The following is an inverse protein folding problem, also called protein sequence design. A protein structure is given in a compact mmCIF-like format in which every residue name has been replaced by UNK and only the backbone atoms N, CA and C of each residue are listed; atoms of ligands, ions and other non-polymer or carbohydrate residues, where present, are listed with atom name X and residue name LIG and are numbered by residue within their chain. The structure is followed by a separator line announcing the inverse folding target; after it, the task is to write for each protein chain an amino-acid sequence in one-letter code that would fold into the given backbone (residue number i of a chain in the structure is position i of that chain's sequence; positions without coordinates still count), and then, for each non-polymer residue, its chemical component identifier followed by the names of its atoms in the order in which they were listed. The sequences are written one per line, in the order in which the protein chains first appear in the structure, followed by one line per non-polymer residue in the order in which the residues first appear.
data_IF_020678982391
#
_entry.id   IF_020678982391
#
_cell.length_a   1.000
_cell.length_b   1.000
_cell.length_c   1.000
_cell.angle_alpha   90.00
_cell.angle_beta   90.00
_cell.angle_gamma   90.00
#
_symmetry.space_group_name_H-M   'P 1'
#
loop_
_entity.id
_entity.type
_entity.pdbx_description
1 polymer ?
#
# COMPACT_ATOMS: atom_id res chain seq x y z
N UNK A 1 45.98 -35.04 9.85
CA UNK A 1 44.99 -36.05 9.78
C UNK A 1 43.96 -36.60 11.33
N UNK A 2 43.28 -35.98 11.40
CA UNK A 2 41.84 -36.06 10.90
C UNK A 2 40.70 -34.46 10.82
N UNK A 3 40.15 -35.00 9.86
CA UNK A 3 39.02 -33.64 9.75
C UNK A 3 38.03 -33.83 10.72
N UNK A 4 37.69 -32.48 11.22
CA UNK A 4 36.48 -32.15 11.80
C UNK A 4 35.18 -31.82 10.85
N UNK A 5 34.22 -32.50 10.61
CA UNK A 5 33.11 -31.95 9.64
C UNK A 5 32.31 -31.74 10.08
N UNK A 6 32.44 -29.74 10.25
CA UNK A 6 31.33 -29.35 10.59
C UNK A 6 30.40 -28.73 9.90
N UNK A 7 28.90 -29.77 10.31
CA UNK A 7 27.48 -29.33 9.43
C UNK A 7 27.06 -28.24 9.77
N UNK A 8 27.39 -27.40 8.65
CA UNK A 8 26.64 -25.71 8.44
C UNK A 8 25.29 -26.42 8.21
N UNK A 9 24.64 -26.04 9.00
CA UNK A 9 23.09 -25.98 8.94
C UNK A 9 22.55 -24.52 8.79
N UNK A 10 22.10 -24.50 7.51
CA UNK A 10 21.88 -23.06 6.64
C UNK A 10 19.92 -23.24 6.93
N UNK A 11 19.62 -21.92 7.80
CA UNK A 11 18.36 -21.51 7.83
C UNK A 11 17.70 -20.76 6.55
N UNK A 12 17.07 -21.16 5.79
CA UNK A 12 16.61 -20.38 5.13
C UNK A 12 15.15 -19.81 5.10
N UNK A 13 14.49 -18.50 5.32
CA UNK A 13 13.61 -18.18 5.48
C UNK A 13 12.32 -17.64 3.81
N UNK A 14 11.38 -17.93 4.11
CA UNK A 14 10.88 -17.20 3.45
C UNK A 14 9.99 -16.21 3.58
N UNK A 15 10.26 -15.08 2.81
CA UNK A 15 9.61 -13.55 3.35
C UNK A 15 8.40 -13.37 1.93
N UNK A 16 7.24 -12.64 2.39
CA UNK A 16 7.03 -12.42 1.18
C UNK A 16 7.07 -13.12 0.12
N UNK A 17 6.77 -14.25 -0.22
CA UNK A 17 7.21 -15.44 -1.22
C UNK A 17 8.66 -14.97 -1.95
N UNK A 18 9.24 -14.85 -1.70
CA UNK A 18 10.84 -14.60 -1.84
C UNK A 18 11.68 -15.80 -0.98
N UNK A 19 12.43 -16.55 -1.26
CA UNK A 19 14.08 -17.12 -0.75
C UNK A 19 14.99 -16.37 -0.32
N UNK A 20 15.16 -16.16 0.86
CA UNK A 20 16.22 -14.86 1.72
C UNK A 20 17.34 -16.13 2.06
N UNK A 21 18.35 -16.30 1.78
CA UNK A 21 19.64 -16.74 2.03
C UNK A 21 20.36 -16.06 3.09
N UNK A 22 20.04 -16.10 4.27
CA UNK A 22 21.40 -15.86 5.43
C UNK A 22 22.49 -15.94 5.54
N UNK A 23 23.54 -16.15 5.26
CA UNK A 23 24.75 -16.72 5.62
C UNK A 23 25.20 -15.98 6.80
N UNK A 24 25.11 -16.82 8.63
CA UNK A 24 25.84 -16.68 9.46
C UNK A 24 26.77 -15.89 9.42
N UNK A 25 27.27 -14.79 9.56
CA UNK A 25 28.87 -14.65 10.03
C UNK A 25 28.52 -13.08 9.71
N UNK A 26 28.81 -11.91 10.54
CA UNK A 26 28.89 -10.09 10.36
C UNK A 26 27.81 -10.04 10.70
N UNK A 27 26.65 -9.70 10.74
CA UNK A 27 25.74 -9.32 11.33
C UNK A 27 25.59 -9.13 12.52
N UNK A 28 26.20 -9.00 13.62
CA UNK A 28 26.23 -8.32 14.92
C UNK A 28 27.20 -7.20 15.37
N UNK A 29 27.74 -6.67 14.40
CA UNK A 29 28.55 -5.56 14.54
C UNK A 29 27.70 -4.29 13.96
N UNK A 30 26.89 -4.22 12.63
CA UNK A 30 26.33 -3.40 12.52
C UNK A 30 25.33 -2.57 13.40
N UNK A 31 24.55 -3.03 13.94
CA UNK A 31 23.26 -2.76 15.08
C UNK A 31 23.84 -2.30 16.21
N UNK A 32 25.09 -1.74 16.49
CA UNK A 32 25.76 -0.84 17.63
C UNK A 32 26.33 0.12 16.91
N UNK A 33 26.60 0.66 15.77
CA UNK A 33 27.03 1.64 14.66
C UNK A 33 25.92 2.74 14.43
N UNK A 34 24.37 1.75 14.06
CA UNK A 34 23.79 2.83 13.96
C UNK A 34 22.31 3.47 15.12
N UNK A 35 22.83 3.35 16.59
CA UNK A 35 22.05 3.96 17.45
C UNK A 35 22.39 5.67 18.39
N UNK A 36 23.10 5.94 17.07
CA UNK A 36 23.62 7.49 17.45
C UNK A 36 22.74 8.53 16.07
N UNK A 37 22.20 9.04 16.75
CA UNK A 37 21.09 10.16 15.92
C UNK A 37 19.88 10.32 15.30
N UNK A 38 18.82 9.43 15.92
CA UNK A 38 17.47 9.96 16.25
C UNK A 38 17.31 10.61 17.42
N UNK A 39 17.73 11.91 17.19
CA UNK A 39 16.63 13.16 17.84
C UNK A 39 14.95 12.83 17.21
N UNK A 40 14.19 12.84 18.26
CA UNK A 40 12.96 12.75 18.02
C UNK A 40 12.17 14.08 17.77
N UNK A 41 12.81 14.75 16.65
CA UNK A 41 12.49 16.07 16.08
C UNK A 41 11.50 15.98 14.25
N UNK A 42 10.53 15.28 14.12
CA UNK A 42 9.22 15.60 13.51
C UNK A 42 7.73 15.07 14.37
N UNK A 43 6.93 15.96 15.28
CA UNK A 43 5.62 15.69 15.11
C UNK A 43 5.31 15.16 14.01
N UNK A 44 4.45 14.09 13.51
CA UNK A 44 4.30 13.90 12.46
C UNK A 44 3.21 14.24 11.72
N UNK A 45 3.91 15.68 10.85
CA UNK A 45 2.98 16.57 9.96
C UNK A 45 2.04 15.20 9.53
N UNK A 46 0.77 15.55 10.17
CA UNK A 46 -0.45 15.00 9.65
C UNK A 46 -0.31 15.39 7.95
N UNK A 47 0.05 14.59 6.87
CA UNK A 47 -0.29 14.29 5.90
C UNK A 47 -1.50 14.60 5.32
N UNK A 48 -1.75 16.05 4.89
CA UNK A 48 -3.01 16.65 4.61
C UNK A 48 -2.96 15.09 3.96
N UNK A 49 -4.43 14.28 3.80
CA UNK A 49 -4.87 14.12 2.62
C UNK A 49 -4.93 14.32 1.52
N UNK A 50 -4.11 14.02 0.30
CA UNK A 50 -4.31 14.49 -1.08
C UNK A 50 -5.53 14.36 -1.67
N UNK A 51 -6.78 13.88 -0.57
CA UNK A 51 -8.15 13.18 -0.81
C UNK A 51 -9.14 13.90 -1.31
N UNK A 52 -8.77 15.55 -2.07
CA UNK A 52 -10.04 15.99 -1.86
C UNK A 52 -10.42 15.83 -3.63
N UNK A 53 -11.95 15.07 -3.02
CA UNK A 53 -13.00 15.16 -3.69
C UNK A 53 -13.33 16.47 -4.54
N UNK A 54 -13.45 16.33 -6.33
CA UNK A 54 -13.44 17.07 -6.66
C UNK A 54 -14.90 18.39 -6.12
N UNK A 55 -14.31 19.78 -6.14
CA UNK A 55 -15.34 20.46 -5.81
C UNK A 55 -16.24 20.98 -6.64
N UNK A 56 -15.90 20.77 -7.83
CA UNK A 56 -16.41 20.91 -9.35
C UNK A 56 -17.36 19.87 -9.93
N UNK A 57 -17.29 18.44 -8.91
CA UNK A 57 -18.18 17.76 -8.90
C UNK A 57 -19.76 17.92 -9.09
N UNK A 58 -20.59 17.74 -10.00
CA UNK A 58 -22.05 17.36 -10.22
C UNK A 58 -22.49 16.48 -10.19
N UNK A 59 -23.17 15.27 -8.63
CA UNK A 59 -23.75 14.67 -8.97
C UNK A 59 -25.30 14.65 -8.83
N UNK A 60 -25.72 13.60 -9.14
CA UNK A 60 -26.86 13.04 -9.92
C UNK A 60 -27.31 13.15 -8.08
N UNK A 61 -28.79 12.30 -7.82
CA UNK A 61 -29.21 11.47 -6.33
C UNK A 61 -28.71 10.65 -5.98
N UNK A 62 -28.16 10.39 -5.04
CA UNK A 62 -26.98 9.02 -4.92
C UNK A 62 -28.11 7.42 -4.43
N UNK A 63 -27.54 6.37 -5.50
CA UNK A 63 -28.15 4.99 -4.91
C UNK A 63 -27.84 4.82 -3.66
N UNK A 64 -28.07 3.65 -2.76
CA UNK A 64 -27.83 3.20 -1.55
C UNK A 64 -27.46 1.82 -1.47
N UNK A 65 -26.23 1.20 -1.05
CA UNK A 65 -26.14 -0.13 -0.65
C UNK A 65 -25.91 -1.11 0.16
N UNK A 66 -25.78 -1.78 0.67
CA UNK A 66 -25.71 -2.65 1.83
C UNK A 66 -24.78 -3.72 0.95
N UNK A 67 -23.79 -4.41 1.70
CA UNK A 67 -22.79 -5.23 0.62
C UNK A 67 -21.85 -5.90 1.97
N UNK A 68 -21.35 -6.75 1.94
CA UNK A 68 -20.82 -7.97 2.65
C UNK A 68 -19.64 -8.31 1.61
N UNK A 69 -18.02 -8.04 2.29
CA UNK A 69 -16.91 -8.71 1.67
C UNK A 69 -16.37 -9.57 2.85
N UNK A 70 -16.41 -11.07 1.91
CA UNK A 70 -15.73 -11.63 2.60
C UNK A 70 -14.54 -12.25 2.27
N UNK A 71 -13.62 -12.12 2.82
CA UNK A 71 -11.55 -12.18 2.46
C UNK A 71 -11.26 -13.51 3.12
N UNK A 72 -10.85 -14.73 2.21
CA UNK A 72 -10.50 -15.73 3.28
C UNK A 72 -9.10 -15.98 2.92
N UNK A 73 -8.58 -16.95 3.82
CA UNK A 73 -6.88 -17.18 3.58
C UNK A 73 -6.84 -18.37 4.24
N UNK A 74 -6.35 -18.76 3.28
CA UNK A 74 -6.55 -20.62 3.23
C UNK A 74 -5.25 -20.91 2.76
N UNK A 75 -4.65 -21.72 3.75
CA UNK A 75 -3.41 -22.53 3.59
C UNK A 75 -3.35 -23.77 2.99
N UNK A 76 -2.99 -23.84 1.80
CA UNK A 76 -2.80 -24.85 1.05
C UNK A 76 -1.75 -26.06 1.12
N UNK A 77 -0.97 -25.28 1.85
CA UNK A 77 0.47 -26.28 2.36
C UNK A 77 -0.02 -27.45 2.86
N UNK A 78 1.37 -28.47 3.16
CA UNK A 78 1.16 -29.53 3.92
C UNK A 78 2.14 -29.36 5.58
N UNK A 79 2.76 -28.05 5.56
CA UNK A 79 3.10 -27.21 7.04
C UNK A 79 2.33 -26.67 7.27
N UNK A 80 2.26 -26.07 8.55
CA UNK A 80 1.24 -24.85 9.52
C UNK A 80 2.05 -23.29 8.83
N UNK A 81 1.39 -22.25 8.76
CA UNK A 81 1.86 -21.12 8.62
C UNK A 81 1.86 -20.18 9.72
N UNK A 82 3.29 -20.05 9.83
CA UNK A 82 3.16 -19.09 11.30
C UNK A 82 3.27 -17.65 11.39
N UNK A 83 2.83 -16.75 11.92
CA UNK A 83 3.06 -15.37 11.97
C UNK A 83 2.78 -15.06 10.78
N UNK A 84 1.59 -15.34 10.57
CA UNK A 84 0.45 -15.17 9.67
C UNK A 84 -0.02 -13.68 9.66
N UNK A 85 0.47 -12.45 8.59
CA UNK A 85 -0.32 -10.86 8.78
C UNK A 85 -0.90 -10.73 7.65
N UNK A 86 -1.94 -10.44 7.62
CA UNK A 86 -2.68 -9.97 6.25
C UNK A 86 -3.14 -8.45 7.14
N UNK A 87 -2.46 -7.43 5.85
CA UNK A 87 -2.90 -6.14 5.45
C UNK A 87 -4.19 -6.48 4.55
N UNK A 88 -5.09 -5.44 5.04
CA UNK A 88 -6.28 -5.86 4.28
C UNK A 88 -6.93 -4.20 4.14
N UNK A 89 -7.27 -3.67 2.79
CA UNK A 89 -7.60 -2.40 2.84
C UNK A 89 -9.74 -2.51 3.60
N UNK A 90 -9.29 -1.57 4.29
CA UNK A 90 -11.28 -2.06 5.03
C UNK A 90 -11.62 -0.43 4.48
N UNK A 91 -11.07 0.83 3.73
CA UNK A 91 -11.50 1.66 3.31
C UNK A 91 -10.68 2.49 2.35
N UNK A 92 -11.07 3.01 1.23
CA UNK A 92 -10.71 3.82 0.13
C UNK A 92 -10.51 5.03 0.59
N UNK A 93 -10.01 5.87 0.25
CA UNK A 93 -10.22 7.59 0.50
C UNK A 93 -11.77 7.87 -0.27
N UNK A 94 -12.89 9.33 0.20
CA UNK A 94 -13.42 9.50 -0.24
C UNK A 94 -13.38 9.68 -1.60
N UNK A 95 -13.96 9.68 -2.87
CA UNK A 95 -14.38 10.08 -3.91
C UNK A 95 -15.59 11.11 -3.89
N UNK A 96 -15.24 12.09 -5.83
CA UNK A 96 -16.38 12.88 -5.47
C UNK A 96 -17.86 12.06 -5.67
N UNK A 97 -17.95 10.95 -5.80
CA UNK A 97 -19.18 10.36 -6.45
C UNK A 97 -19.76 9.44 -5.65
N UNK A 98 -18.67 9.08 -4.89
CA UNK A 98 -18.94 7.92 -3.95
C UNK A 98 -18.83 7.71 -2.36
N UNK A 99 -19.83 7.58 -1.45
CA UNK A 99 -18.90 7.18 0.01
C UNK A 99 -19.43 5.92 0.46
N UNK A 100 -18.00 5.35 1.24
CA UNK A 100 -18.42 3.70 1.34
C UNK A 100 -18.10 4.10 3.21
N UNK A 101 -18.89 2.91 4.04
CA UNK A 101 -18.63 2.90 5.33
C UNK A 101 -18.94 1.63 5.65
N UNK A 102 -17.70 1.33 6.39
CA UNK A 102 -17.43 -0.10 7.40
C UNK A 102 -18.01 -0.03 8.44
N UNK A 103 -19.25 -0.70 8.21
CA UNK A 103 -20.67 -0.92 9.56
C UNK A 103 -20.00 -1.63 10.77
N UNK A 104 -19.12 -2.74 10.53
CA UNK A 104 -18.71 -3.94 11.19
C UNK A 104 -17.67 -4.99 10.78
N UNK A 105 -16.83 -5.71 11.37
CA UNK A 105 -16.03 -6.70 11.05
C UNK A 105 -16.10 -7.92 11.81
N UNK A 106 -16.19 -9.20 11.19
CA UNK A 106 -16.68 -10.84 11.84
C UNK A 106 -15.30 -10.96 13.23
N UNK A 107 -13.89 -9.84 12.76
CA UNK A 107 -13.02 -10.49 13.61
C UNK A 107 -12.11 -8.99 13.73
N UNK A 108 -12.21 -7.99 14.75
CA UNK A 108 -11.59 -6.85 15.06
C UNK A 108 -9.85 -6.99 14.34
N UNK A 109 -9.69 -5.92 13.48
CA UNK A 109 -7.89 -5.87 13.52
C UNK A 109 -7.74 -5.36 14.92
N UNK A 110 -5.94 -6.12 14.45
CA UNK A 110 -5.39 -6.08 15.22
C UNK A 110 -4.52 -4.29 15.90
N UNK A 111 -4.94 -4.14 14.53
CA UNK A 111 -4.24 -2.65 14.33
C UNK A 111 -4.99 -1.79 12.94
N UNK A 112 -5.01 -0.66 13.02
CA UNK A 112 -5.22 0.31 11.85
C UNK A 112 -3.94 0.96 11.40
N UNK A 113 -3.92 1.33 10.30
CA UNK A 113 -3.29 2.31 9.77
C UNK A 113 -3.54 2.84 8.38
N UNK A 114 -2.89 4.33 7.58
CA UNK A 114 -3.31 4.75 6.80
C UNK A 114 -2.07 4.33 6.30
N UNK A 115 -2.17 4.01 5.06
CA UNK A 115 -1.14 4.04 3.53
C UNK A 115 -0.73 5.09 2.93
N UNK A 116 0.21 5.11 2.25
CA UNK A 116 0.70 6.45 1.15
C UNK A 116 -0.45 6.57 0.39
N UNK A 117 -1.25 6.21 -0.11
CA UNK A 117 -2.70 6.92 -0.60
C UNK A 117 -3.69 7.05 -0.31
N UNK A 118 -3.59 6.63 1.39
CA UNK A 118 -4.25 7.00 2.26
C UNK A 118 -5.99 6.15 2.10
N UNK A 119 -5.64 5.02 1.57
CA UNK A 119 -6.24 3.76 2.57
C UNK A 119 -6.22 3.56 3.58
N UNK A 120 -7.24 3.54 4.51
CA UNK A 120 -7.62 2.54 6.13
C UNK A 120 -7.24 1.17 5.73
N UNK A 121 -5.81 1.17 6.02
CA UNK A 121 -5.50 -0.33 6.34
C UNK A 121 -5.52 -1.40 7.48
N UNK A 122 -6.13 -2.53 7.50
CA UNK A 122 -6.93 -3.42 8.92
C UNK A 122 -5.56 -4.57 9.17
N UNK A 123 -4.97 -4.20 9.96
CA UNK A 123 -4.16 -5.66 10.37
C UNK A 123 -4.91 -7.02 11.12
N UNK A 124 -4.35 -7.95 10.34
CA UNK A 124 -5.21 -9.12 10.95
C UNK A 124 -3.92 -10.45 11.17
N UNK A 125 -3.97 -10.68 12.35
CA UNK A 125 -2.98 -11.47 12.86
C UNK A 125 -2.99 -12.98 13.30
N UNK A 126 -2.64 -14.22 12.82
CA UNK A 126 -2.56 -15.54 13.45
C UNK A 126 -1.04 -15.56 13.66
N UNK A 127 -1.13 -16.42 15.14
CA UNK A 127 0.15 -17.15 15.27
C UNK A 127 0.17 -18.43 14.11
N UNK A 128 -0.58 -18.91 13.89
CA UNK A 128 -0.82 -20.23 13.12
C UNK A 128 -1.75 -20.37 12.40
N UNK A 129 -1.74 -20.70 10.92
CA UNK A 129 -3.07 -21.34 10.05
C UNK A 129 -2.01 -22.87 9.97
N UNK A 130 -3.12 -23.87 10.00
CA UNK A 130 -2.51 -25.12 10.09
C UNK A 130 -2.98 -25.62 8.72
N UNK A 131 -2.32 -26.69 7.92
CA UNK A 131 -2.81 -27.83 6.93
C UNK A 131 -4.04 -27.58 6.83
N UNK A 132 -4.24 -26.90 5.69
CA UNK A 132 -5.81 -26.77 4.99
C UNK A 132 -7.07 -26.26 5.48
N UNK A 133 -6.35 -25.35 7.20
CA UNK A 133 -7.29 -24.22 7.81
C UNK A 133 -7.79 -23.17 6.33
N UNK A 134 -8.52 -22.60 6.87
CA UNK A 134 -8.70 -21.33 6.28
C UNK A 134 -9.41 -20.44 7.55
N UNK A 135 -8.80 -18.97 7.19
CA UNK A 135 -9.40 -18.10 8.55
C UNK A 135 -10.45 -17.27 7.39
N UNK A 136 -11.37 -16.34 7.74
CA UNK A 136 -11.86 -15.66 7.15
C UNK A 136 -12.56 -14.29 7.92
N UNK A 137 -12.29 -13.30 6.80
CA UNK A 137 -12.41 -11.89 7.66
C UNK A 137 -14.09 -11.37 6.97
N UNK A 138 -15.39 -11.28 7.57
CA UNK A 138 -16.63 -10.66 6.77
C UNK A 138 -16.36 -9.41 7.34
N UNK A 139 -16.11 -8.56 6.26
CA UNK A 139 -16.62 -7.23 6.24
C UNK A 139 -17.82 -6.75 5.91
N UNK A 140 -18.99 -5.64 6.57
CA UNK A 140 -20.12 -5.51 6.18
C UNK A 140 -19.81 -4.00 6.06
N UNK A 141 -20.67 -3.17 5.06
CA UNK A 141 -20.67 -1.78 4.47
C UNK A 141 -21.89 -1.32 4.01
N UNK A 142 -21.47 -0.52 4.08
CA UNK A 142 -23.21 0.38 3.00
C UNK A 142 -21.77 1.53 2.88
N UNK A 143 -22.82 1.74 1.30
CA UNK A 143 -22.05 2.76 0.39
C UNK A 143 -23.31 3.79 -0.29
N UNK A 144 -23.19 5.01 -0.46
CA UNK A 144 -23.81 5.56 -1.08
C UNK A 144 -22.98 6.59 -2.42
N UNK A 145 -23.63 6.35 -3.69
CA UNK A 145 -22.44 6.18 -5.15
C UNK A 145 -23.59 6.94 -5.92
N UNK A 146 -23.41 7.77 -6.68
CA UNK A 146 -24.09 8.77 -7.43
C UNK A 146 -23.78 8.71 -9.08
N UNK A 147 -24.17 9.26 -10.26
CA UNK A 147 -23.52 9.31 -11.28
C UNK A 147 -22.86 10.81 -10.74
N UNK A 148 -21.80 11.39 -12.07
CA UNK A 148 -20.84 12.48 -11.69
C UNK A 148 -19.85 12.82 -12.92
N UNK A 149 -20.38 14.51 -13.13
CA UNK A 149 -20.30 15.08 -14.43
C UNK A 149 -18.99 16.12 -13.29
N UNK A 150 -18.64 17.22 -14.13
CA UNK A 150 -17.31 17.94 -13.52
C UNK A 150 -17.78 19.26 -14.46
N UNK A 151 -17.78 20.44 -13.61
CA UNK A 151 -18.19 21.79 -14.13
C UNK A 151 -16.41 22.23 -14.89
N UNK A 152 -15.92 21.93 -16.06
CA UNK A 152 -14.62 22.04 -16.41
C UNK A 152 -14.60 23.39 -16.97
N UNK A 153 -13.52 24.23 -16.64
CA UNK A 153 -13.15 25.25 -17.37
C UNK A 153 -12.39 25.22 -18.54
N UNK A 154 -12.50 26.31 -19.27
CA UNK A 154 -11.82 26.56 -20.67
C UNK A 154 -10.82 26.61 -20.73
N UNK A 155 -9.73 26.39 -19.27
CA UNK A 155 -8.41 26.53 -19.39
C UNK A 155 -7.61 26.35 -18.08
N UNK A 156 -7.09 25.77 -17.91
CA UNK A 156 -6.16 25.51 -16.91
C UNK A 156 -4.87 25.90 -16.54
N UNK A 157 -4.45 25.93 -15.34
CA UNK A 157 -3.17 26.86 -14.59
C UNK A 157 -2.23 25.78 -15.38
N UNK A 158 -0.70 25.98 -15.00
CA UNK A 158 0.09 25.19 -14.88
C UNK A 158 -0.01 23.84 -13.80
N UNK A 159 0.51 23.14 -13.37
CA UNK A 159 0.51 21.99 -12.72
C UNK A 159 1.17 22.88 -11.59
N UNK A 160 0.87 22.89 -10.19
CA UNK A 160 2.26 22.76 -9.24
C UNK A 160 3.08 21.45 -9.05
N UNK A 161 3.91 21.35 -9.66
CA UNK A 161 4.81 20.31 -9.46
C UNK A 161 5.57 20.04 -8.29
N UNK A 162 5.56 21.01 -7.57
CA UNK A 162 5.66 20.78 -5.91
C UNK A 162 5.15 20.34 -4.80
N UNK A 163 3.31 20.14 -5.44
CA UNK A 163 2.13 19.75 -4.49
C UNK A 163 2.72 18.12 -4.32
N UNK A 164 2.01 17.60 -3.16
CA UNK A 164 2.39 16.03 -3.17
C UNK A 164 1.43 14.97 -4.15
N UNK A 165 0.27 15.07 -4.97
CA UNK A 165 -0.60 14.89 -5.83
C UNK A 165 0.15 15.17 -6.54
N UNK A 166 0.97 16.14 -7.79
CA UNK A 166 1.58 15.55 -8.58
C UNK A 166 2.70 15.30 -8.81
N UNK A 167 3.68 14.86 -7.43
CA UNK A 167 4.93 14.39 -7.34
C UNK A 167 4.93 13.25 -7.21
N UNK A 168 4.01 12.72 -6.52
CA UNK A 168 2.81 11.19 -6.21
C UNK A 168 2.74 10.43 -7.38
N UNK A 169 1.28 11.35 -7.56
CA UNK A 169 0.30 10.52 -8.79
C UNK A 169 1.18 10.88 -10.45
N UNK A 170 2.34 11.40 -10.60
CA UNK A 170 3.26 11.47 -11.76
C UNK A 170 4.53 10.59 -11.47
N UNK A 171 5.23 9.65 -10.68
CA UNK A 171 6.01 9.08 -10.01
C UNK A 171 6.24 7.70 -10.52
N UNK A 172 7.03 7.77 -11.38
CA UNK A 172 6.87 6.12 -12.54
C UNK A 172 7.41 5.13 -11.38
N UNK A 173 7.83 5.30 -10.53
CA UNK A 173 8.33 4.46 -9.27
C UNK A 173 7.37 4.08 -8.01
N UNK A 174 5.97 5.26 -8.53
CA UNK A 174 4.95 4.99 -7.50
C UNK A 174 4.39 3.52 -6.59
N UNK A 175 4.29 2.87 -7.79
CA UNK A 175 3.77 1.53 -7.25
C UNK A 175 4.71 0.63 -7.32
N UNK A 176 4.97 -0.81 -7.03
CA UNK A 176 5.53 -2.28 -7.08
C UNK A 176 5.20 -2.46 -8.35
N UNK A 177 5.30 -1.33 -9.49
CA UNK A 177 4.76 -1.39 -10.75
C UNK A 177 5.74 -1.76 -11.47
N UNK A 178 6.23 -2.91 -11.93
CA UNK A 178 6.81 -3.58 -12.64
C UNK A 178 5.80 -3.69 -14.05
N UNK A 179 4.61 -3.15 -14.30
CA UNK A 179 3.57 -3.03 -14.62
C UNK A 179 3.16 -2.20 -15.47
N UNK A 180 3.08 -0.70 -15.10
CA UNK A 180 2.82 0.55 -15.46
C UNK A 180 3.70 1.11 -16.06
N UNK A 181 5.30 1.50 -16.25
CA UNK A 181 6.22 1.81 -16.81
C UNK A 181 6.59 2.89 -17.00
N UNK A 182 5.85 3.74 -17.05
CA UNK A 182 4.91 5.43 -17.37
C UNK A 182 6.66 6.21 -18.36
N UNK A 183 7.88 5.18 -18.09
CA UNK A 183 8.39 6.38 -18.89
C UNK A 183 9.36 4.79 -20.37
N UNK A 184 8.59 4.16 -20.44
CA UNK A 184 8.74 2.73 -21.27
C UNK A 184 8.88 3.77 -22.32
N UNK A 185 9.71 3.39 -23.95
CA UNK A 185 10.04 4.16 -24.96
C UNK A 185 8.78 3.87 -25.71
N UNK A 186 8.14 3.09 -25.60
CA UNK A 186 6.96 2.57 -26.78
C UNK A 186 5.71 3.34 -26.10
N UNK A 187 5.70 3.79 -24.81
CA UNK A 187 4.67 4.54 -24.32
C UNK A 187 4.96 6.33 -24.58
N UNK A 188 6.45 6.32 -24.98
CA UNK A 188 6.22 7.80 -25.08
C UNK A 188 6.53 8.06 -26.61
N UNK A 189 6.56 7.04 -27.47
CA UNK A 189 6.54 7.18 -28.32
C UNK A 189 4.73 6.96 -29.02
N UNK A 190 3.68 6.59 -28.13
CA UNK A 190 2.39 6.74 -28.48
C UNK A 190 1.82 8.17 -27.92
N UNK A 191 2.03 8.17 -26.79
CA UNK A 191 1.90 9.76 -26.00
C UNK A 191 2.30 10.60 -27.16
N UNK A 192 3.13 10.90 -27.99
CA UNK A 192 3.58 12.12 -29.21
C UNK A 192 2.63 12.11 -30.16
N UNK A 193 2.09 10.74 -30.36
CA UNK A 193 1.58 10.62 -31.82
C UNK A 193 0.23 11.43 -31.37
N UNK A 194 -0.23 11.01 -30.17
CA UNK A 194 -1.85 11.01 -29.66
C UNK A 194 -1.98 12.28 -29.46
N UNK A 195 -0.94 13.26 -28.28
CA UNK A 195 -1.24 14.34 -28.00
C UNK A 195 -0.72 15.39 -28.19
N UNK A 196 -0.42 16.65 -28.50
CA UNK A 196 0.15 17.73 -28.98
C UNK A 196 0.72 18.71 -27.67
N UNK A 197 1.78 19.70 -27.76
CA UNK A 197 2.01 20.28 -26.57
C UNK A 197 1.07 21.63 -26.41
N UNK A 198 0.48 21.81 -27.59
CA UNK A 198 -0.48 23.01 -27.47
C UNK A 198 -2.08 22.82 -26.62
N UNK A 199 -2.44 21.40 -26.49
CA UNK A 199 -3.19 20.79 -25.68
C UNK A 199 -3.35 20.99 -24.34
N UNK A 200 -4.54 21.31 -23.64
CA UNK A 200 -4.80 21.48 -22.32
C UNK A 200 -4.32 20.27 -21.53
N UNK A 201 -4.33 19.92 -20.13
CA UNK A 201 -4.79 18.79 -19.28
C UNK A 201 -6.06 17.61 -19.83
N UNK A 202 -6.80 18.53 -20.00
CA UNK A 202 -8.24 18.12 -20.14
C UNK A 202 -8.33 17.23 -21.44
N UNK A 203 -7.99 18.09 -22.56
CA UNK A 203 -8.01 17.62 -23.67
C UNK A 203 -6.76 16.27 -24.41
N UNK A 204 -5.64 16.20 -23.92
CA UNK A 204 -4.89 15.13 -23.61
C UNK A 204 -5.14 14.15 -23.01
N UNK A 205 -5.91 14.01 -22.09
CA UNK A 205 -6.78 12.95 -21.18
C UNK A 205 -7.46 12.52 -22.21
N UNK A 206 -8.47 13.34 -22.35
CA UNK A 206 -9.55 12.79 -23.44
C UNK A 206 -8.89 12.11 -24.74
N UNK A 207 -7.57 12.66 -25.67
CA UNK A 207 -7.43 12.17 -26.44
C UNK A 207 -6.66 10.71 -25.97
N UNK A 208 -6.14 10.72 -25.04
CA UNK A 208 -5.25 9.07 -24.58
C UNK A 208 -6.51 8.31 -24.35
N UNK A 209 -7.70 8.79 -23.93
CA UNK A 209 -8.57 8.04 -23.55
C UNK A 209 -9.34 7.22 -25.01
N UNK A 210 -9.58 8.49 -25.87
CA UNK A 210 -10.28 8.01 -27.04
C UNK A 210 -9.42 6.96 -27.69
N UNK A 211 -8.20 7.04 -28.06
CA UNK A 211 -6.91 6.27 -28.34
C UNK A 211 -7.33 5.28 -27.70
N UNK A 212 -7.60 4.53 -26.58
CA UNK A 212 -7.61 3.32 -25.80
C UNK A 212 -8.92 2.76 -26.50
N UNK A 213 -9.97 3.43 -25.92
CA UNK A 213 -10.94 3.43 -26.34
C UNK A 213 -11.55 2.53 -27.91
N UNK A 214 -10.61 2.97 -28.84
CA UNK A 214 -10.87 3.22 -30.26
C UNK A 214 -9.71 1.34 -30.20
N UNK A 215 -8.71 1.37 -29.83
CA UNK A 215 -7.29 0.44 -30.66
C UNK A 215 -7.89 -0.69 -29.03
N UNK A 216 -8.07 -0.55 -28.02
CA UNK A 216 -7.66 -1.72 -27.40
C UNK A 216 -9.17 -2.46 -26.84
N UNK A 217 -9.17 -3.82 -27.43
CA UNK A 217 -10.37 -4.50 -27.27
C UNK A 217 -10.90 -5.33 -26.20
N UNK A 218 -11.86 -5.44 -25.19
CA UNK A 218 -12.27 -5.94 -24.18
C UNK A 218 -12.06 -7.43 -24.60
N UNK A 219 -11.24 -8.31 -23.63
CA UNK A 219 -11.30 -9.68 -23.78
C UNK A 219 -11.63 -10.64 -22.31
N UNK A 220 -12.80 -11.16 -22.78
CA UNK A 220 -13.52 -11.95 -21.66
C UNK A 220 -12.63 -13.32 -20.91
N UNK A 221 -11.94 -13.55 -22.05
CA UNK A 221 -10.98 -15.14 -21.48
C UNK A 221 -9.92 -14.93 -21.21
N UNK A 222 -8.99 -13.26 -21.08
CA UNK A 222 -8.13 -13.13 -20.47
C UNK A 222 -7.84 -12.93 -18.71
N UNK A 223 -6.87 -13.32 -18.12
CA UNK A 223 -6.30 -12.74 -16.76
C UNK A 223 -5.39 -11.18 -17.12
N UNK A 224 -5.72 -10.46 -16.40
CA UNK A 224 -4.96 -9.20 -16.42
C UNK A 224 -3.15 -10.01 -16.31
N UNK A 225 -2.93 -8.78 -17.57
CA UNK A 225 -2.02 -8.96 -17.96
C UNK A 225 -0.55 -8.60 -16.78
N UNK A 226 -1.37 -7.26 -15.71
CA UNK A 226 -0.61 -6.49 -14.71
C UNK A 226 0.63 -5.66 -15.87
N UNK A 227 0.76 -5.40 -17.09
CA UNK A 227 1.09 -4.77 -17.71
C UNK A 227 0.78 -4.11 -19.00
N UNK A 228 1.21 -2.40 -18.43
CA UNK A 228 0.72 -1.59 -19.80
C UNK A 228 1.12 -1.69 -20.85
N UNK A 229 2.21 -2.18 -21.05
CA UNK A 229 3.05 -2.22 -22.24
C UNK A 229 2.66 -3.84 -22.98
N UNK A 230 2.11 -5.27 -22.29
CA UNK A 230 1.57 -5.87 -22.79
C UNK A 230 -0.07 -5.30 -23.15
N UNK A 231 -0.49 -4.78 -22.27
CA UNK A 231 -1.94 -4.48 -23.41
C UNK A 231 -2.19 -3.68 -24.60
N UNK A 232 -0.64 -2.14 -24.86
CA UNK A 232 -0.37 -1.82 -25.89
C UNK A 232 0.48 -2.80 -27.14
N UNK A 233 0.77 -4.03 -26.65
CA UNK A 233 1.34 -4.44 -27.80
C UNK A 233 0.18 -5.62 -28.13
N UNK A 234 -0.54 -5.88 -27.35
CA UNK A 234 -1.29 -7.01 -27.68
C UNK A 234 -3.09 -6.65 -28.48
N UNK A 235 -3.67 -5.64 -28.03
CA UNK A 235 -4.71 -4.86 -28.29
C UNK A 235 -5.76 -5.07 -27.52
N UNK A 236 -5.12 -5.85 -26.59
CA UNK A 236 -6.44 -6.97 -25.78
C UNK A 236 -6.32 -6.29 -24.52
N UNK A 237 -7.36 -6.64 -23.56
CA UNK A 237 -7.48 -6.30 -21.90
C UNK A 237 -8.27 -6.77 -21.49
N UNK A 238 -8.53 -6.64 -20.25
CA UNK A 238 -9.93 -6.30 -19.33
C UNK A 238 -9.61 -5.06 -18.46
N UNK A 239 -10.58 -4.74 -17.53
CA UNK A 239 -10.58 -3.95 -16.61
C UNK A 239 -9.54 -3.57 -16.56
N UNK A 240 -8.87 -3.65 -15.54
CA UNK A 240 -7.36 -3.36 -15.21
C UNK A 240 -6.42 -3.46 -16.07
N UNK A 241 -6.29 -3.91 -17.03
CA UNK A 241 -5.35 -3.66 -18.36
C UNK A 241 -5.91 -2.30 -19.14
N UNK A 242 -7.05 -2.15 -18.69
CA UNK A 242 -7.49 -0.26 -19.66
C UNK A 242 -7.24 0.23 -18.75
N UNK A 243 -6.99 0.58 -17.52
CA UNK A 243 -6.86 1.44 -16.61
C UNK A 243 -5.49 1.67 -16.51
N UNK A 244 -4.46 0.49 -16.62
CA UNK A 244 -3.29 0.73 -16.62
C UNK A 244 -2.71 1.05 -17.33
N UNK A 245 -3.20 1.03 -18.37
CA UNK A 245 -2.40 1.55 -19.76
C UNK A 245 -3.04 3.19 -19.90
N UNK A 246 -4.18 3.69 -19.48
CA UNK A 246 -4.92 4.68 -19.08
C UNK A 246 -3.54 5.61 -18.28
N UNK A 247 -3.36 4.97 -16.76
CA UNK A 247 -2.58 5.54 -16.09
C UNK A 247 -1.19 5.66 -16.50
N UNK A 248 -0.93 4.62 -17.17
CA UNK A 248 0.46 4.87 -17.93
C UNK A 248 0.89 5.94 -18.89
N UNK A 249 -0.19 5.99 -19.88
CA UNK A 249 -0.05 6.81 -20.76
C UNK A 249 -0.50 8.72 -20.12
N UNK A 250 -1.44 8.72 -19.33
CA UNK A 250 -1.40 10.34 -18.25
C UNK A 250 -0.25 10.15 -17.69
N UNK A 251 0.79 9.26 -16.99
CA UNK A 251 1.93 9.67 -16.30
C UNK A 251 3.06 9.96 -17.34
N UNK A 252 2.72 9.62 -18.05
CA UNK A 252 4.37 9.29 -19.15
C UNK A 252 3.52 10.93 -19.85
N UNK A 253 2.77 11.75 -19.92
CA UNK A 253 2.71 12.49 -20.29
C UNK A 253 2.90 14.07 -18.67
N UNK A 254 2.81 13.62 -17.63
CA UNK A 254 2.86 14.17 -16.46
C UNK A 254 1.77 14.80 -15.86
N UNK A 255 0.50 13.97 -16.46
CA UNK A 255 -0.92 14.25 -15.99
C UNK A 255 -1.19 13.27 -14.46
N UNK A 256 -1.25 13.82 -13.08
CA UNK A 256 -1.63 12.75 -12.45
C UNK A 256 -2.63 12.13 -12.50
N UNK A 257 -2.60 10.56 -12.01
CA UNK A 257 -3.35 9.34 -12.34
C UNK A 257 -3.26 8.28 -11.26
N UNK A 258 -4.52 8.07 -10.82
CA UNK A 258 -4.61 6.75 -9.92
C UNK A 258 -5.80 5.94 -10.43
N UNK A 259 -5.11 4.74 -10.33
CA UNK A 259 -6.22 3.48 -10.39
C UNK A 259 -7.15 3.15 -9.04
N UNK A 260 -8.36 3.06 -9.43
CA UNK A 260 -9.50 2.76 -8.18
C UNK A 260 -10.28 1.41 -8.37
N UNK A 261 -9.72 0.95 -7.81
CA UNK A 261 -10.33 -1.14 -7.34
C UNK A 261 -11.53 -0.64 -6.45
N UNK A 262 -12.77 -1.60 -6.72
CA UNK A 262 -13.38 -1.15 -6.29
C UNK A 262 -14.70 -2.39 -6.97
N UNK A 263 -15.62 -2.29 -6.97
CA UNK A 263 -17.25 -2.97 -7.19
C UNK A 263 -18.49 -2.40 -7.75
N UNK A 264 -18.44 -2.83 -9.06
CA UNK A 264 -19.80 -2.50 -9.84
C UNK A 264 -20.62 -3.62 -9.71
N UNK A 265 -21.78 -3.49 -9.55
CA UNK A 265 -23.30 -3.42 -9.26
C UNK A 265 -24.21 -3.45 -9.99
N UNK A 266 -25.45 -4.02 -10.80
CA UNK A 266 -26.36 -3.87 -11.73
C UNK A 266 -27.45 -3.14 -10.92
N UNK A 267 -27.64 -2.34 -10.26
CA UNK A 267 -28.43 -1.59 -9.17
C UNK A 267 -28.63 -2.52 -8.38
N UNK A 268 -27.77 -3.17 -7.20
CA UNK A 268 -27.78 -4.42 -6.59
C UNK A 268 -28.92 -5.38 -6.87
N UNK A 269 -28.57 -5.72 -8.02
CA UNK A 269 -29.36 -6.95 -8.15
C UNK A 269 -28.70 -8.37 -8.43
N UNK A 270 -27.62 -8.42 -7.70
CA UNK A 270 -26.74 -9.58 -7.58
C UNK A 270 -25.64 -9.91 -8.63
N UNK A 271 -25.95 -9.28 -9.84
CA UNK A 271 -24.60 -9.05 -11.06
C UNK A 271 -24.07 -8.12 -10.44
N UNK A 272 -23.27 -8.46 -10.27
CA UNK A 272 -22.00 -7.29 -10.54
C UNK A 272 -20.43 -8.09 -9.96
N UNK A 273 -19.50 -7.38 -9.87
CA UNK A 273 -17.94 -7.86 -10.25
C UNK A 273 -16.76 -6.90 -9.79
N UNK A 274 -16.00 -7.61 -9.28
CA UNK A 274 -14.50 -5.91 -8.94
C UNK A 274 -14.33 -5.32 -10.11
N UNK A 275 -14.09 -4.62 -10.49
CA UNK A 275 -13.83 -3.72 -11.55
C UNK A 275 -12.63 -2.62 -11.10
N UNK A 276 -12.17 -1.87 -12.09
CA UNK A 276 -10.70 -1.25 -11.84
C UNK A 276 -10.96 -0.28 -12.98
N UNK A 277 -11.22 0.91 -12.38
CA UNK A 277 -11.21 2.29 -13.49
C UNK A 277 -10.07 3.78 -13.18
N UNK A 278 -10.30 4.29 -13.31
CA UNK A 278 -9.60 5.88 -13.50
C UNK A 278 -9.64 6.92 -12.72
N UNK A 279 -8.81 7.57 -11.81
CA UNK A 279 -9.47 9.48 -11.95
C UNK A 279 -8.67 9.89 -11.94
N UNK A 280 -7.90 10.92 -12.53
CA UNK A 280 -7.05 11.77 -13.42
C UNK A 280 -6.96 13.40 -12.61
N UNK A 281 -5.69 14.07 -12.15
CA UNK A 281 -6.21 15.28 -11.41
C UNK A 281 -5.71 16.23 -12.60
N UNK A 282 -6.92 16.88 -12.37
CA UNK A 282 -6.89 18.77 -13.21
C UNK A 282 -6.84 19.39 -12.65
N UNK A 283 -5.83 20.29 -12.88
CA UNK A 283 -5.48 21.58 -11.75
C UNK A 283 -6.46 22.69 -11.67
N UNK A 284 -6.81 23.27 -10.93
CA UNK A 284 -8.23 23.79 -10.22
C UNK A 284 -9.42 22.73 -10.13
N UNK A 285 -9.70 21.94 -10.63
CA UNK A 285 -10.90 20.82 -10.97
C UNK A 285 -10.66 19.94 -9.75
N UNK A 286 -9.04 19.05 -9.31
CA UNK A 286 -9.43 17.94 -8.55
C UNK A 286 -9.20 16.62 -9.56
N UNK A 287 -9.52 15.82 -8.85
CA UNK A 287 -9.90 14.64 -9.13
C UNK A 287 -11.03 14.11 -10.02
N UNK A 288 -10.70 13.84 -11.20
CA UNK A 288 -11.87 13.70 -12.23
C UNK A 288 -11.48 12.09 -12.57
N UNK A 289 -12.43 11.12 -12.53
CA UNK A 289 -12.96 10.08 -13.34
C UNK A 289 -13.25 9.78 -14.28
N UNK A 290 -12.87 8.69 -14.74
CA UNK A 290 -12.93 7.77 -16.12
C UNK A 290 -13.24 6.62 -16.10
N UNK A 291 -13.45 5.72 -17.02
CA UNK A 291 -13.42 4.39 -17.21
C UNK A 291 -13.05 4.02 -18.29
N UNK A 292 -11.64 3.83 -18.83
CA UNK A 292 -11.65 3.53 -20.18
C UNK A 292 -12.39 2.28 -21.39
N UNK A 293 -12.69 1.18 -20.25
CA UNK A 293 -13.72 -0.25 -20.33
C UNK A 293 -15.19 0.33 -20.84
N UNK A 294 -15.55 1.65 -20.38
CA UNK A 294 -16.97 1.77 -21.15
C UNK A 294 -16.78 2.73 -21.50
N UNK A 295 -16.02 3.52 -21.83
CA UNK A 295 -16.15 4.85 -22.95
C UNK A 295 -16.49 5.19 -24.07
N UNK A 296 -17.10 4.07 -24.50
CA UNK A 296 -17.71 3.95 -26.00
C UNK A 296 -19.44 4.51 -25.15
N UNK A 297 -19.72 4.28 -24.17
CA UNK A 297 -20.87 4.87 -23.45
C UNK A 297 -20.85 6.24 -22.30
N UNK A 298 -19.78 6.73 -22.51
CA UNK A 298 -19.52 8.56 -22.55
C UNK A 298 -18.72 8.39 -20.87
N UNK A 299 -18.07 7.18 -20.49
CA UNK A 299 -17.07 7.42 -18.97
C UNK A 299 -15.96 8.09 -19.33
N UNK A 300 -16.25 9.19 -19.81
CA UNK A 300 -14.87 10.10 -19.65
C UNK A 300 -15.28 11.55 -18.71
N UNK A 301 -14.59 11.88 -18.00
CA UNK A 301 -15.00 12.72 -17.24
C UNK A 301 -16.13 13.01 -16.67
N UNK A 302 -17.04 11.94 -16.54
CA UNK A 302 -18.24 11.37 -15.88
C UNK A 302 -18.21 9.91 -15.37
N UNK A 303 -19.09 9.84 -14.69
CA UNK A 303 -19.75 8.45 -14.68
C UNK A 303 -20.99 8.27 -14.91
N UNK A 304 -21.81 7.55 -16.29
CA UNK A 304 -22.77 7.86 -16.33
C UNK A 304 -24.01 6.49 -15.72
N UNK A 305 -23.30 6.22 -14.26
CA UNK A 305 -24.28 5.57 -13.11
C UNK A 305 -23.68 5.61 -12.15
N UNK A 306 -24.34 4.94 -11.24
CA UNK A 306 -24.61 5.21 -10.17
C UNK A 306 -24.44 4.43 -9.19
N UNK A 307 -23.39 2.95 -9.47
CA UNK A 307 -22.79 1.43 -9.25
C UNK A 307 -21.48 1.21 -9.32
N UNK A 308 -20.67 2.76 -9.43
CA UNK A 308 -19.10 2.23 -9.13
C UNK A 308 -18.77 2.76 -7.59
N UNK A 309 -18.75 1.48 -7.13
CA UNK A 309 -18.20 1.51 -5.80
C UNK A 309 -16.85 1.55 -5.21
N UNK A 310 -15.96 2.98 -5.30
CA UNK A 310 -14.72 2.84 -4.94
C UNK A 310 -13.98 1.53 -3.69
N UNK A 311 -13.32 1.11 -3.25
CA UNK A 311 -12.63 0.07 -2.36
C UNK A 311 -11.49 -0.22 -1.74
N UNK A 312 -10.75 0.64 -3.00
CA UNK A 312 -9.01 0.85 -2.65
C UNK A 312 -8.40 2.38 -3.99
N UNK A 313 -7.33 2.20 -3.64
CA UNK A 313 -7.00 3.54 -4.62
C UNK A 313 -5.66 3.47 -4.67
N UNK A 314 -4.67 3.08 -5.73
CA UNK A 314 -3.22 3.60 -5.76
C UNK A 314 -2.64 2.28 -6.05
N UNK A 315 -3.40 1.37 -5.45
CA UNK A 315 -2.89 -0.38 -5.47
C UNK A 315 -4.07 -1.59 -6.57
N UNK A 316 -2.86 -2.50 -7.08
CA UNK A 316 -3.64 -3.54 -7.61
C UNK A 316 -4.10 -4.65 -6.34
N UNK A 317 -3.95 -5.00 -5.58
CA UNK A 317 -4.54 -5.74 -4.60
C UNK A 317 -4.72 -5.58 -3.32
N UNK A 318 -6.11 -5.16 -3.13
CA UNK A 318 -6.47 -4.78 -1.58
C UNK A 318 -6.39 -5.48 -0.41
N UNK A 319 -5.34 -6.51 -0.47
CA UNK A 319 -4.58 -6.97 0.82
C UNK A 319 -3.15 -7.51 0.48
N UNK A 320 -2.36 -7.46 1.33
CA UNK A 320 -1.23 -8.15 1.34
C UNK A 320 -1.24 -9.01 2.34
N UNK A 321 -0.45 -10.38 2.51
CA UNK A 321 -0.57 -11.52 3.49
C UNK A 321 0.82 -11.45 3.76
N UNK A 322 1.52 -11.66 4.51
CA UNK A 322 2.75 -11.69 5.03
C UNK A 322 2.96 -13.04 5.71
N UNK A 323 3.46 -14.43 5.95
CA UNK A 323 3.50 -15.59 6.72
C UNK A 323 5.07 -16.03 6.79
N UNK A 324 5.81 -16.93 7.50
CA UNK A 324 6.59 -18.08 7.25
C UNK A 324 6.17 -19.09 7.51
N UNK A 325 7.02 -19.99 7.20
CA UNK A 325 7.09 -21.46 7.45
C UNK A 325 8.29 -21.77 8.58
N UNK A 326 8.09 -23.00 8.89
CA UNK A 326 9.21 -23.24 9.92
C UNK A 326 10.20 -24.34 8.78
N UNK A 327 11.47 -24.07 8.76
CA UNK A 327 12.53 -24.71 7.91
C UNK A 327 12.77 -25.94 8.05
N UNK A 328 12.10 -26.42 9.48
CA UNK A 328 13.18 -28.03 10.06
C UNK A 328 12.11 -29.26 9.46
N UNK A 329 10.73 -28.26 8.86
CA UNK A 329 9.69 -29.54 8.47
C UNK A 329 10.28 -29.81 6.42
N UNK A 330 10.80 -28.84 6.13
CA UNK A 330 10.55 -28.66 4.81
C UNK A 330 12.26 -29.00 4.09
N UNK A 331 12.15 -30.06 2.92
CA UNK A 331 13.38 -29.83 1.81
C UNK A 331 13.60 -28.74 1.29
N UNK A 332 14.57 -28.24 0.98
CA UNK A 332 15.03 -27.06 0.05
C UNK A 332 13.85 -27.35 -1.74
N UNK A 333 13.30 -27.94 -1.78
CA UNK A 333 12.64 -28.22 -2.99
C UNK A 333 11.54 -28.12 -3.09
N UNK A 334 10.97 -28.08 -1.21
CA UNK A 334 9.31 -27.96 -1.11
C UNK A 334 9.81 -26.32 -0.75
N UNK A 335 10.55 -25.76 -0.15
CA UNK A 335 10.69 -24.47 0.28
C UNK A 335 10.39 -23.43 -0.96
N UNK A 336 11.30 -23.88 -2.49
CA UNK A 336 10.95 -23.16 -3.21
C UNK A 336 9.43 -23.31 -4.09
N UNK A 337 9.24 -24.12 -3.79
CA UNK A 337 7.24 -24.14 -4.23
C UNK A 337 6.36 -23.42 -3.47
N UNK A 338 6.88 -22.80 -2.00
CA UNK A 338 6.09 -22.17 -1.16
C UNK A 338 5.63 -21.20 -1.27
N UNK A 339 5.70 -20.29 -2.53
CA UNK A 339 5.68 -18.89 -2.47
C UNK A 339 3.86 -19.23 -2.60
N UNK A 340 3.38 -20.12 -3.14
CA UNK A 340 1.83 -20.03 -3.68
C UNK A 340 1.19 -20.18 -2.19
N UNK A 341 1.33 -21.04 -1.82
CA UNK A 341 0.53 -21.95 -0.74
C UNK A 341 -0.38 -21.14 0.34
N UNK A 342 -0.31 -19.85 0.42
CA UNK A 342 -1.46 -18.82 1.21
C UNK A 342 -2.35 -18.96 0.22
N UNK A 343 -4.14 -19.19 -0.50
CA UNK A 343 -4.87 -18.89 -1.09
C UNK A 343 -5.91 -18.05 -0.69
N UNK A 344 -5.58 -17.15 -1.28
CA UNK A 344 -6.46 -15.84 -1.00
C UNK A 344 -7.50 -15.86 -2.02
N UNK A 345 -8.81 -15.79 -1.05
CA UNK A 345 -10.11 -15.76 -2.18
C UNK A 345 -11.32 -14.60 -1.34
N UNK A 346 -11.98 -14.40 -2.52
CA UNK A 346 -12.76 -12.90 -2.58
C UNK A 346 -14.37 -12.90 -2.94
N UNK A 347 -15.51 -12.60 -1.91
CA UNK A 347 -16.37 -12.72 -2.46
C UNK A 347 -17.13 -11.39 -1.76
N UNK A 348 -18.17 -10.83 -2.67
CA UNK A 348 -19.06 -9.38 -2.13
C UNK A 348 -20.19 -10.20 -2.77
N UNK A 349 -20.91 -9.66 -1.80
CA UNK A 349 -22.35 -9.80 -1.39
C UNK A 349 -23.20 -8.38 -1.01
N UNK A 350 -24.06 -8.20 -2.78
CA UNK A 350 -25.14 -6.92 -2.62
C UNK A 350 -26.19 -7.76 -2.17
N UNK A 351 -26.74 -6.81 -0.82
CA UNK A 351 -28.01 -6.74 -0.59
C UNK A 351 -29.34 -5.86 -1.04
N UNK A 352 -30.42 -7.01 -1.45
CA UNK A 352 -31.00 -6.10 -2.25
C UNK A 352 -32.57 -5.31 -1.57
N UNK A 353 -32.03 -5.46 0.06
CA UNK A 353 -32.65 -4.18 0.75
C UNK A 353 -32.15 -4.11 1.90
N UNK A 354 -31.94 -2.80 2.21
CA UNK A 354 -32.57 -1.70 2.78
C UNK A 354 -32.97 -0.37 2.20
N UNK A 355 -34.09 0.18 2.92
CA UNK A 355 -34.16 1.76 2.59
C UNK A 355 -33.11 2.27 3.08
N UNK A 356 -32.90 3.76 2.77
CA UNK A 356 -31.58 4.56 3.16
C UNK A 356 -31.62 4.84 4.43
N UNK A 357 -30.62 3.97 5.51
CA UNK A 357 -30.39 3.94 6.65
C UNK A 357 -30.96 5.34 7.16
N UNK A 358 -31.96 4.95 8.20
CA UNK A 358 -32.51 6.26 9.01
C UNK A 358 -31.16 7.12 9.59
N UNK A 359 -31.48 8.42 9.01
CA UNK A 359 -30.42 9.45 9.19
C UNK A 359 -29.50 9.01 10.74
N UNK A 360 -28.05 8.66 10.65
CA UNK A 360 -27.61 8.41 11.79
C UNK A 360 -27.97 9.11 13.03
N UNK A 361 -28.31 8.53 14.25
CA UNK A 361 -28.26 9.44 15.13
C UNK A 361 -27.06 9.26 15.42
N UNK A 362 -26.40 9.99 15.96
CA UNK A 362 -24.86 10.44 16.42
C UNK A 362 -24.37 9.21 17.32
N UNK A 363 -23.94 8.10 16.95
CA UNK A 363 -23.69 7.04 17.88
C UNK A 363 -21.97 7.14 17.63
N UNK A 364 -21.71 7.52 18.85
CA UNK A 364 -20.15 8.05 19.17
C UNK A 364 -19.06 6.44 18.50
N UNK A 365 -18.11 7.00 17.37
CA UNK A 365 -17.43 6.42 16.59
C UNK A 365 -17.14 4.97 17.49
N UNK A 366 -17.10 4.14 16.73
CA UNK A 366 -16.46 2.82 17.64
C UNK A 366 -14.88 2.43 17.71
N UNK A 367 -14.47 3.76 16.77
CA UNK A 367 -12.56 3.91 17.16
C UNK A 367 -12.97 5.35 17.88
N UNK A 368 -12.82 5.53 19.15
CA UNK A 368 -12.57 5.83 20.06
C UNK A 368 -11.20 6.06 20.46
N UNK A 369 -9.93 7.18 19.58
CA UNK A 369 -8.90 6.80 19.69
C UNK A 369 -8.82 7.31 21.68
N UNK A 370 -8.42 6.91 22.08
CA UNK A 370 -8.25 6.68 23.78
C UNK A 370 -7.08 8.05 23.79
N UNK A 371 -7.09 9.50 23.23
CA UNK A 371 -6.37 10.42 23.85
C UNK A 371 -6.60 10.77 25.43
N UNK A 372 -5.80 10.65 26.54
CA UNK A 372 -5.74 10.94 27.56
C UNK A 372 -5.33 12.45 27.82
N UNK A 373 -6.26 12.97 28.48
CA UNK A 373 -5.68 14.61 28.52
C UNK A 373 -4.54 14.81 29.20
N UNK A 374 -3.17 15.71 29.33
CA UNK A 374 -2.53 15.60 30.28
C UNK A 374 -2.72 16.98 30.81
N UNK A 375 -3.20 16.96 31.92
CA UNK A 375 -3.32 17.70 33.40
C UNK A 375 -1.94 17.65 33.97
N UNK A 376 -1.23 18.98 33.73
CA UNK A 376 -0.10 19.59 34.45
C UNK A 376 0.10 19.47 35.78
N UNK A 377 0.76 18.90 36.50
CA UNK A 377 1.44 18.90 38.11
C UNK A 377 2.87 18.90 38.13
N UNK A 378 3.57 19.99 38.51
CA UNK A 378 5.18 19.71 38.54
C UNK A 378 5.64 19.26 40.21
N UNK A 379 6.05 17.22 39.88
CA UNK A 379 7.14 17.01 41.06
C UNK A 379 7.84 16.61 40.10
N UNK A 380 8.72 16.76 40.98
CA UNK A 380 10.45 16.12 40.24
C UNK A 380 10.79 14.98 40.00
N UNK A 381 11.62 14.94 38.69
CA UNK A 381 12.25 13.97 38.46
C UNK A 381 13.77 13.29 39.19
N UNK A 382 13.74 12.38 40.08
CA UNK A 382 15.45 11.81 39.84
C UNK A 382 15.07 10.20 39.93
N UNK A 383 15.92 9.63 38.55
CA UNK A 383 16.39 8.06 37.93
C UNK A 383 16.88 7.39 37.14
N UNK A 384 16.22 8.28 35.79
CA UNK A 384 16.23 7.60 34.67
C UNK A 384 17.44 8.24 33.63
N UNK A 385 17.60 9.85 34.35
CA UNK A 385 19.38 10.15 33.79
C UNK A 385 20.36 9.93 34.50
N UNK A 386 20.35 9.41 35.39
CA UNK A 386 21.65 8.36 36.19
C UNK A 386 21.25 7.31 35.44
N UNK A 387 20.62 6.64 35.04
CA UNK A 387 20.80 5.16 34.44
C UNK A 387 21.15 5.06 32.94
N UNK A 388 20.96 6.48 32.10
CA UNK A 388 21.25 7.12 30.70
C UNK A 388 22.53 7.28 30.64
N UNK A 389 23.06 7.49 32.01
CA UNK A 389 24.66 8.01 31.61
C UNK A 389 25.18 7.01 31.73
N UNK A 390 25.10 6.29 32.66
CA UNK A 390 25.78 5.12 32.96
C UNK A 390 25.36 3.69 31.78
N UNK A 391 24.32 3.64 30.97
CA UNK A 391 24.20 3.16 30.06
C UNK A 391 25.09 3.87 28.80
N UNK A 392 25.37 5.13 28.58
CA UNK A 392 26.40 5.44 27.59
C UNK A 392 28.16 5.59 28.15
N UNK A 393 28.34 5.21 29.29
CA UNK A 393 29.09 5.05 29.64
C UNK A 393 29.49 3.35 29.27
N UNK A 394 28.65 2.40 29.75
CA UNK A 394 28.86 0.88 29.30
C UNK A 394 29.15 0.86 27.58
N UNK A 395 28.40 1.36 26.95
CA UNK A 395 28.27 1.31 25.58
C UNK A 395 29.77 1.91 25.15
N UNK A 396 30.20 3.19 25.58
CA UNK A 396 31.73 3.70 24.98
C UNK A 396 32.76 2.76 25.18
N UNK A 397 32.57 1.59 26.49
CA UNK A 397 33.69 0.86 26.92
C UNK A 397 33.41 0.16 26.05
N UNK A 398 32.37 -0.78 25.50
CA UNK A 398 32.03 -2.01 25.08
C UNK A 398 32.38 -1.13 22.68
N UNK A 399 32.25 0.08 22.81
CA UNK A 399 33.01 0.52 21.33
C UNK A 399 34.52 -0.02 21.52
N UNK A 400 35.40 0.90 22.59
CA UNK A 400 36.70 0.73 22.48
C UNK A 400 37.54 -0.48 22.68
N UNK A 401 36.67 -1.49 24.04
CA UNK A 401 37.20 -2.71 23.34
C UNK A 401 37.54 -3.34 22.71
N UNK A 402 36.13 -3.51 21.26
CA UNK A 402 35.98 -3.97 20.20
C UNK A 402 37.24 -3.08 19.47
N UNK A 403 37.52 -1.90 19.56
CA UNK A 403 38.28 -1.15 18.41
C UNK A 403 39.70 -1.42 18.41
N UNK A 404 39.94 -1.64 19.82
CA UNK A 404 41.48 -1.88 20.53
C UNK A 404 41.08 -3.86 20.08
N UNK A 405 40.28 -4.96 20.07
CA UNK A 405 40.09 -5.93 19.80
C UNK A 405 41.02 -6.03 17.92
N UNK A 406 40.29 -4.79 17.46
CA UNK A 406 40.84 -4.99 16.01
C UNK A 406 41.52 -4.08 15.75
N UNK A 407 42.55 -3.49 16.48
CA UNK A 407 43.64 -2.38 16.33
C UNK A 407 43.84 -1.54 15.81
N UNK A 408 42.22 -1.12 16.07
CA UNK A 408 42.07 0.30 15.68
C UNK A 408 42.91 1.49 16.54
N UNK A 409 42.74 1.44 17.47
CA UNK A 409 43.02 2.15 18.73
C UNK A 409 44.65 1.52 19.72
N UNK A 410 45.35 2.54 19.63
CA UNK A 410 46.95 1.80 20.36
C UNK A 410 46.30 1.00 22.00
N UNK A 411 46.67 0.27 22.35
CA UNK A 411 46.10 -0.34 23.85
C UNK A 411 46.54 1.08 24.85
N UNK A 412 45.73 1.35 25.97
CA UNK A 412 45.70 2.21 26.73
C UNK A 412 47.32 1.97 27.32
N UNK A 413 48.01 3.44 27.69
CA UNK A 413 49.25 3.41 27.58
C UNK A 413 49.29 2.82 29.28
N UNK A 414 50.13 2.54 30.23
CA UNK A 414 49.75 2.16 31.59
C UNK A 414 50.29 3.74 32.04
N UNK A 415 49.35 3.41 33.20
CA UNK A 415 49.71 5.01 33.82
C UNK A 415 50.56 4.66 34.43
N UNK A 416 52.15 5.30 34.67
CA UNK A 416 53.39 5.23 35.15
C UNK A 416 52.53 5.70 36.74
N UNK A 417 52.05 4.30 37.91
CA UNK A 417 52.38 4.67 38.95
C UNK A 417 52.70 3.32 39.45
N UNK A 418 52.97 2.25 39.23
CA UNK A 418 53.21 0.99 39.44
C UNK A 418 54.62 0.85 38.78
N UNK A 419 55.76 1.23 39.61
CA UNK A 419 57.51 0.91 39.34
C UNK A 419 58.04 0.50 41.24
N UNK A 420 58.29 -0.51 41.30
CA UNK A 420 58.87 -0.49 42.52
C UNK A 420 60.66 0.85 42.97
N UNK A 421 59.94 1.25 43.76
CA UNK A 421 61.67 1.60 44.64
C UNK A 421 62.37 1.06 44.72
N UNK A 422 63.75 1.63 44.12
CA UNK A 422 64.98 0.86 44.42
C UNK A 422 65.68 1.66 45.34
N UNK A 423 65.80 0.29 46.65
CA UNK A 423 66.09 0.42 47.90
C UNK A 423 67.99 0.78 47.60
N UNK A 424 68.42 2.44 48.44
CA UNK A 424 69.89 2.21 48.79
C UNK A 424 71.11 2.40 47.72
N UNK A 425 71.47 3.70 48.04
CA UNK A 425 72.95 3.90 48.89
C UNK A 425 72.60 5.36 49.32
#
# INVERSE_FOLDING_TARGET
MFCAISVWHFSYYVWGGHLVKHQHGYIWALILASLILFQPTASAKTLTQPNIASPDAITTLPAYYSFTKTVTIRNTSSVAALDVNAHVVLLAPQTAYSTVTLLSSSISPSSTHYDQFGNLIGVYSWPEIKPGQTETIVLKYVAESSEVSYKLPRSYPPYNKKSAVYQMYTNPNLEYAEGVNTDAPPLVALDQQITTPSENPYQKADAIFEWIVHNINYNYTLHASGSALATLSTHLGICSDFADLYVALLRTDHIPARLIGGYVTNNGAGQGGFHQWVEFYLPSVGWVVADPTWGKFGYFASLEDNWHIPLYDGIRQDISVHWYYSTAELSAAQLAQMNKQILIGYNYVFHTDQAPPAKPVAKRPILAVKQTPKTHSAHPLPALESLWVAFRHWVRELVDDVERWFGIIPPPTPHHDDWPQPQES
#
